data_IF_303669999541
#
_entry.id   IF_303669999541
#
_cell.length_a   1.000
_cell.length_b   1.000
_cell.length_c   1.000
_cell.angle_alpha   90.00
_cell.angle_beta   90.00
_cell.angle_gamma   90.00
#
_symmetry.space_group_name_H-M   'P 1'
#
loop_
_entity.id
_entity.type
_entity.pdbx_description
1 polymer ?
#
# COMPACT_ATOMS: atom_id res chain seq x y z
N UNK A 1 8.77 -12.17 -12.01
CA UNK A 1 8.82 -10.85 -11.91
C UNK A 1 8.41 -10.69 -11.01
N UNK A 2 9.39 -9.37 -10.05
CA UNK A 2 9.10 -9.15 -9.07
C UNK A 2 8.53 -8.12 -9.21
N UNK A 3 7.32 -7.52 -8.27
CA UNK A 3 6.32 -6.82 -7.96
C UNK A 3 5.77 -6.62 -7.13
N UNK A 4 5.48 -5.31 -6.30
CA UNK A 4 4.89 -5.19 -5.25
C UNK A 4 4.06 -4.17 -4.86
N UNK A 5 3.47 -4.12 -4.42
CA UNK A 5 2.84 -2.46 -3.84
C UNK A 5 2.17 -2.91 -2.39
N UNK A 6 2.56 -1.72 -1.83
CA UNK A 6 2.20 -1.27 -0.50
C UNK A 6 1.32 -0.20 0.01
N UNK A 7 0.70 0.30 1.11
CA UNK A 7 0.84 0.99 1.50
C UNK A 7 1.23 1.43 2.95
N UNK A 8 2.03 1.99 3.72
CA UNK A 8 2.33 2.59 5.19
C UNK A 8 2.15 3.50 5.22
N UNK A 9 2.31 3.81 6.89
CA UNK A 9 1.94 4.88 7.50
C UNK A 9 2.68 5.03 8.44
N UNK A 10 3.41 6.39 8.87
CA UNK A 10 3.99 6.48 10.02
C UNK A 10 4.74 8.18 9.93
N UNK A 11 4.99 8.37 10.84
CA UNK A 11 5.66 10.09 11.70
C UNK A 11 6.02 10.59 10.94
N UNK A 12 7.44 9.97 10.42
CA UNK A 12 8.72 10.45 9.30
C UNK A 12 7.95 10.48 7.90
N UNK A 13 8.20 12.03 7.58
CA UNK A 13 8.38 12.62 6.44
C UNK A 13 8.96 11.43 5.05
N UNK A 14 7.64 10.90 4.10
CA UNK A 14 9.28 10.04 3.15
C UNK A 14 10.05 10.19 2.41
N UNK A 15 11.01 10.66 2.31
CA UNK A 15 12.16 10.90 1.49
C UNK A 15 12.64 10.07 0.51
N UNK A 16 12.58 10.37 -1.10
CA UNK A 16 12.93 10.23 -1.99
C UNK A 16 13.51 9.12 -2.22
N UNK A 17 13.84 7.54 -2.88
CA UNK A 17 14.53 6.51 -3.03
C UNK A 17 15.14 5.90 -1.78
N UNK A 18 14.67 6.56 -0.01
CA UNK A 18 14.72 5.59 0.54
C UNK A 18 13.55 4.73 0.98
N UNK A 19 14.05 3.96 1.62
CA UNK A 19 13.03 2.87 2.47
C UNK A 19 12.12 3.71 3.11
N UNK A 20 10.93 3.29 3.08
CA UNK A 20 10.27 4.05 4.10
C UNK A 20 9.30 2.80 5.22
N UNK A 21 10.18 2.60 5.95
CA UNK A 21 9.55 1.04 6.45
C UNK A 21 8.71 1.54 7.85
N UNK A 22 7.53 2.58 7.47
CA UNK A 22 7.21 3.60 8.60
C UNK A 22 6.32 2.72 9.95
N UNK A 23 5.84 3.28 10.60
CA UNK A 23 5.49 2.50 12.38
C UNK A 23 4.46 1.27 11.68
N UNK A 24 3.95 1.66 10.52
CA UNK A 24 2.79 0.15 10.38
C UNK A 24 2.58 0.25 8.58
N UNK A 25 3.11 -1.18 8.16
CA UNK A 25 2.01 -1.85 6.92
C UNK A 25 0.45 -1.62 7.33
N UNK A 26 -0.36 -0.68 6.29
CA UNK A 26 -1.67 -1.00 6.63
C UNK A 26 -2.37 -1.57 5.44
N UNK A 27 -1.89 -1.62 4.36
CA UNK A 27 -2.16 -2.30 3.11
C UNK A 27 -1.27 -3.08 2.45
N UNK A 28 -1.48 -4.59 2.18
CA UNK A 28 -0.75 -5.13 0.84
C UNK A 28 -1.91 -5.86 -0.23
N UNK A 29 -1.29 -4.45 -1.36
CA UNK A 29 -1.88 -3.95 -2.54
C UNK A 29 -1.73 -5.71 -3.79
N UNK A 30 -0.95 -5.54 -4.07
CA UNK A 30 -0.10 -6.75 -4.88
C UNK A 30 0.88 -7.35 -4.51
N UNK A 31 1.36 -8.33 -4.63
CA UNK A 31 2.61 -9.14 -4.60
C UNK A 31 3.24 -10.18 -5.53
N UNK A 32 4.05 -10.44 -6.23
CA UNK A 32 4.34 -11.32 -7.43
C UNK A 32 4.44 -12.89 -6.50
N UNK A 33 4.68 -13.22 -4.67
CA UNK A 33 5.32 -14.08 -4.24
C UNK A 33 3.79 -14.64 -3.54
N UNK A 34 3.00 -13.77 -2.74
CA UNK A 34 1.53 -14.31 -2.05
C UNK A 34 0.65 -14.36 -3.15
N UNK A 35 0.70 -13.21 -3.45
CA UNK A 35 -0.98 -12.91 -4.22
C UNK A 35 -0.89 -12.82 -5.99
N UNK A 36 0.17 -14.09 -6.84
CA UNK A 36 1.10 -13.66 -7.85
C UNK A 36 0.20 -13.78 -8.94
N UNK A 37 -1.43 -13.82 -8.89
CA UNK A 37 -2.43 -13.70 -10.11
C UNK A 37 -2.72 -12.23 -10.13
N UNK A 38 -3.11 -11.65 -8.98
CA UNK A 38 -2.91 -9.75 -8.68
C UNK A 38 -1.99 -9.04 -9.10
N UNK A 39 -1.81 -8.65 -10.56
CA UNK A 39 -0.92 -7.49 -10.91
C UNK A 39 -1.39 -6.34 -11.44
N UNK A 40 -2.67 -6.40 -11.63
CA UNK A 40 -3.63 -5.48 -12.12
C UNK A 40 -4.99 -5.38 -11.43
N UNK A 41 -5.81 -4.64 -11.16
CA UNK A 41 -6.90 -4.42 -10.35
C UNK A 41 -7.90 -3.19 -10.49
N UNK A 42 -9.28 -3.80 -11.04
CA UNK A 42 -9.74 -2.71 -11.22
C UNK A 42 -11.14 -2.83 -10.28
N UNK A 43 -11.01 -2.58 -9.33
CA UNK A 43 -11.67 -2.40 -8.01
C UNK A 43 -11.31 -1.57 -6.36
N UNK A 44 -11.66 -2.22 -5.60
CA UNK A 44 -11.10 -2.11 -4.34
C UNK A 44 -9.47 -2.09 -3.88
N UNK A 45 -8.87 -1.48 -3.58
CA UNK A 45 -7.24 -2.58 -3.23
C UNK A 45 -7.50 -3.61 -2.36
N UNK A 46 -8.06 -2.99 -1.34
CA UNK A 46 -9.24 -3.83 0.05
C UNK A 46 -9.54 -4.98 -0.40
N UNK A 47 -10.03 -5.10 -1.59
CA UNK A 47 -10.67 -6.38 -2.46
C UNK A 47 -9.49 -7.28 -3.33
N UNK A 48 -8.67 -6.97 -3.31
CA UNK A 48 -7.40 -8.09 -4.19
C UNK A 48 -7.27 -9.12 -3.33
N UNK A 49 -7.60 -9.20 -1.95
CA UNK A 49 -6.96 -10.66 -1.06
C UNK A 49 -5.73 -11.21 -1.04
N UNK A 50 -4.55 -9.75 -1.33
CA UNK A 50 -3.47 -10.06 -0.88
C UNK A 50 -3.13 -9.40 0.20
N UNK A 51 -4.09 -8.70 1.07
CA UNK A 51 -3.69 -8.29 2.60
C UNK A 51 -4.49 -9.67 3.36
N UNK A 52 -3.86 -10.03 4.12
CA UNK A 52 -4.51 -11.23 5.15
C UNK A 52 -5.40 -10.55 6.41
N UNK A 53 -5.12 -9.37 6.59
CA UNK A 53 -5.48 -8.34 7.69
C UNK A 53 -6.70 -8.63 7.52
N UNK A 54 -7.85 -8.31 8.78
CA UNK A 54 -9.34 -8.86 8.42
C UNK A 54 -9.56 -7.36 9.30
N UNK A 55 -10.40 -6.30 9.11
CA UNK A 55 -10.50 -6.52 7.25
C UNK A 55 -9.08 -5.51 6.45
N UNK A 56 -9.17 -5.94 5.62
CA UNK A 56 -7.96 -5.17 4.85
C UNK A 56 -7.94 -3.06 5.03
N UNK A 57 -6.71 -2.91 4.75
CA UNK A 57 -6.92 -1.53 4.81
C UNK A 57 -7.09 -0.28 6.08
N UNK A 58 -7.48 -0.77 7.51
CA UNK A 58 -7.90 -1.02 8.40
C UNK A 58 -6.83 -0.23 9.45
N UNK A 59 -6.66 0.37 9.51
CA UNK A 59 -5.83 0.83 10.72
C UNK A 59 -6.35 2.10 12.16
N UNK A 60 -5.43 1.60 13.44
CA UNK A 60 -5.55 2.37 14.31
C UNK A 60 -4.40 3.43 14.05
N UNK A 61 -4.92 4.70 14.55
CA UNK A 61 -4.08 5.90 15.57
C UNK A 61 -4.10 6.17 16.91
N UNK A 62 -3.52 5.61 17.57
CA UNK A 62 -3.57 5.38 19.08
C UNK A 62 -2.43 6.91 19.88
N UNK A 63 -1.75 7.36 18.84
CA UNK A 63 -0.73 8.52 19.28
C UNK A 63 -1.58 10.06 19.02
N UNK A 64 -2.05 10.79 19.32
CA UNK A 64 -2.06 12.20 18.27
C UNK A 64 -0.85 12.53 17.57
N UNK A 65 -0.77 12.92 16.69
CA UNK A 65 -0.09 13.98 15.54
C UNK A 65 0.12 13.85 14.57
N UNK A 66 0.66 14.25 13.76
CA UNK A 66 0.72 14.08 11.84
C UNK A 66 1.89 13.19 11.22
N UNK A 67 0.74 12.25 10.50
CA UNK A 67 1.33 11.23 10.10
C UNK A 67 1.34 11.33 8.62
N UNK A 68 2.42 10.72 7.49
CA UNK A 68 2.27 10.54 6.23
C UNK A 68 1.85 8.79 6.02
N UNK A 69 1.17 8.86 5.19
CA UNK A 69 0.71 7.88 4.31
C UNK A 69 1.12 7.95 2.67
N UNK A 70 1.83 7.02 2.77
CA UNK A 70 2.64 6.39 1.17
C UNK A 70 2.22 5.14 0.90
N UNK A 71 2.23 5.33 -0.40
CA UNK A 71 2.01 4.18 -1.28
C UNK A 71 3.38 3.88 -1.65
N UNK A 72 4.31 2.25 -1.59
CA UNK A 72 5.37 2.53 -2.37
C UNK A 72 5.04 0.89 -2.62
N UNK A 73 5.57 0.91 -4.05
CA UNK A 73 5.98 0.35 -4.82
C UNK A 73 7.54 -0.21 -5.49
N UNK A 74 7.29 -1.57 -5.53
CA UNK A 74 8.88 -1.81 -6.48
C UNK A 74 8.75 -3.68 -6.90
N UNK A 75 9.82 -3.18 -8.30
CA UNK A 75 10.46 -4.61 -8.62
C UNK A 75 11.52 -3.93 -9.97
N UNK A 76 11.35 -5.12 -11.08
CA UNK A 76 12.21 -5.31 -11.64
C UNK A 76 11.80 -4.48 -13.08
N UNK A 77 10.90 -4.04 -13.24
CA UNK A 77 9.99 -3.36 -14.17
C UNK A 77 8.29 -2.75 -14.09
N UNK A 78 8.18 -1.43 -14.18
CA UNK A 78 6.75 -1.36 -13.83
C UNK A 78 5.87 -1.53 -15.56
N UNK A 79 7.15 -2.16 -16.92
CA UNK A 79 6.33 -1.96 -17.97
C UNK A 79 6.32 -0.28 -18.64
N UNK A 80 5.53 -0.06 -20.06
CA UNK A 80 5.39 0.92 -20.47
C UNK A 80 4.74 1.93 -20.00
N UNK A 81 3.84 1.47 -18.95
CA UNK A 81 2.17 1.51 -18.28
C UNK A 81 2.74 2.10 -17.06
N UNK A 82 4.05 1.94 -16.13
CA UNK A 82 4.36 2.41 -14.78
C UNK A 82 3.19 2.00 -14.01
N UNK A 83 2.73 2.53 -12.86
CA UNK A 83 2.18 2.86 -11.93
C UNK A 83 0.81 3.76 -11.87
N UNK A 84 -0.28 2.91 -11.89
CA UNK A 84 -1.38 4.00 -11.82
C UNK A 84 -2.03 4.14 -10.43
N UNK A 85 -2.65 4.90 -10.08
CA UNK A 85 -3.41 4.79 -8.62
C UNK A 85 -4.68 5.93 -9.00
N UNK A 86 -5.87 5.86 -8.93
CA UNK A 86 -7.02 6.39 -9.03
C UNK A 86 -7.90 6.07 -7.67
N UNK A 87 -8.63 7.08 -7.26
CA UNK A 87 -9.79 6.97 -6.44
C UNK A 87 -8.88 7.20 -4.86
N UNK A 88 -8.11 7.00 -4.67
CA UNK A 88 -7.81 7.31 -3.39
C UNK A 88 -8.30 7.93 -2.30
N UNK A 89 -8.76 6.94 -0.91
CA UNK A 89 -9.61 7.49 0.27
C UNK A 89 -9.11 7.08 1.51
N UNK A 90 -9.62 8.21 2.48
CA UNK A 90 -8.44 8.18 3.73
C UNK A 90 -10.02 8.61 4.33
N UNK A 91 -10.67 7.85 4.98
CA UNK A 91 -12.06 8.08 5.99
C UNK A 91 -11.86 7.35 7.38
N UNK A 92 -11.99 8.36 8.44
CA UNK A 92 -12.11 7.90 9.47
C UNK A 92 -13.35 6.97 9.92
N UNK A 93 -13.62 5.76 10.26
CA UNK A 93 -14.27 4.79 10.45
C UNK A 93 -15.43 5.45 11.77
N UNK A 94 -16.98 5.04 11.30
CA UNK A 94 -18.02 5.84 11.94
C UNK A 94 -18.25 4.28 13.30
#
# INVERSE_FOLDING_TARGET
MDLWGEVYIGKNEPIAGNEYNGDLQVLKVFNTWECSSVKTYSGKATETGCDLNDPPGQFEISVPGTYFLLFRSGGASYGDIGVQIDKMTLEKMQ
#
